data_IF_933906471537
#
_entry.id   IF_933906471537
#
_cell.length_a   1.000
_cell.length_b   1.000
_cell.length_c   1.000
_cell.angle_alpha   90.00
_cell.angle_beta   90.00
_cell.angle_gamma   90.00
#
_symmetry.space_group_name_H-M   'P 1'
#
loop_
_entity.id
_entity.type
_entity.pdbx_description
1 polymer ?
#
# COMPACT_ATOMS: atom_id res chain seq x y z
N UNK A 1 -5.84 -17.03 -10.77
CA UNK A 1 -6.26 -15.73 -10.39
C UNK A 1 -7.86 -15.45 -10.03
N UNK A 2 -7.86 -15.27 -8.66
CA UNK A 2 -8.73 -14.71 -8.24
C UNK A 2 -8.54 -12.93 -7.66
N UNK A 3 -10.00 -12.10 -7.17
CA UNK A 3 -10.09 -11.22 -6.71
C UNK A 3 -10.26 -11.29 -4.95
N UNK A 4 -9.86 -10.26 -4.53
CA UNK A 4 -9.91 -10.28 -3.39
C UNK A 4 -9.86 -8.67 -2.74
N UNK A 5 -11.14 -8.30 -2.51
CA UNK A 5 -11.61 -6.85 -1.61
C UNK A 5 -11.65 -6.99 -0.36
N UNK A 6 -11.11 -5.90 0.17
CA UNK A 6 -11.40 -6.00 2.20
C UNK A 6 -12.12 -4.48 1.89
N UNK A 7 -12.84 -4.19 2.78
CA UNK A 7 -13.93 -2.90 2.59
C UNK A 7 -14.33 -2.59 3.66
N UNK A 8 -14.55 -1.40 4.41
CA UNK A 8 -14.91 -1.26 5.75
C UNK A 8 -16.52 -0.74 5.07
N UNK A 9 -17.36 -0.18 5.86
CA UNK A 9 -18.80 0.18 5.64
C UNK A 9 -19.31 -0.41 6.16
N UNK A 10 -21.47 -0.58 5.29
CA UNK A 10 -22.34 -0.87 5.42
C UNK A 10 -22.47 -2.89 4.91
N UNK A 11 -22.52 -3.74 5.80
CA UNK A 11 -23.01 -4.81 5.39
C UNK A 11 -24.21 -5.03 5.38
N UNK A 12 -24.52 -5.32 3.68
CA UNK A 12 -26.12 -5.39 3.84
C UNK A 12 -26.34 -7.01 3.51
N UNK A 13 -27.79 -7.32 3.12
CA UNK A 13 -28.23 -8.72 3.35
C UNK A 13 -28.96 -8.68 1.73
N UNK A 14 -29.33 -9.89 1.16
CA UNK A 14 -29.57 -9.96 0.02
C UNK A 14 -30.89 -9.39 -0.70
N UNK A 15 -31.71 -8.24 0.25
CA UNK A 15 -32.80 -7.35 -0.25
C UNK A 15 -31.96 -5.90 -0.08
N UNK A 16 -30.74 -6.06 0.00
CA UNK A 16 -30.63 -4.22 0.35
C UNK A 16 -30.35 -4.12 1.91
N UNK A 17 -30.59 -4.69 2.84
CA UNK A 17 -30.79 -4.37 4.67
C UNK A 17 -29.60 -4.24 4.93
N UNK A 18 -29.43 -3.17 5.35
CA UNK A 18 -28.33 -2.67 6.36
C UNK A 18 -28.19 -3.91 7.63
N UNK A 19 -27.47 -4.68 7.49
CA UNK A 19 -27.20 -5.59 8.87
C UNK A 19 -25.83 -5.21 10.01
N UNK A 20 -24.86 -4.07 9.23
CA UNK A 20 -24.11 -4.06 9.92
C UNK A 20 -23.43 -2.93 9.17
N UNK A 21 -22.75 -2.37 9.92
CA UNK A 21 -22.06 -0.87 9.60
C UNK A 21 -20.80 -0.89 10.63
N UNK A 22 -19.17 -0.91 10.03
CA UNK A 22 -18.38 -0.28 10.68
C UNK A 22 -17.15 -0.56 9.66
N UNK A 23 -15.89 -0.40 10.20
CA UNK A 23 -14.56 -0.20 9.96
C UNK A 23 -14.53 -1.94 10.02
N UNK A 24 -13.47 -2.55 8.83
CA UNK A 24 -12.92 -3.31 8.75
C UNK A 24 -11.42 -3.17 9.43
N UNK A 25 -11.02 -4.31 10.20
CA UNK A 25 -9.52 -4.12 10.67
C UNK A 25 -9.24 -6.13 10.57
N UNK A 26 -8.30 -5.61 10.70
CA UNK A 26 -7.19 -6.92 9.97
C UNK A 26 -6.37 -6.34 11.03
N UNK A 27 -5.88 -6.88 12.07
CA UNK A 27 -4.66 -7.20 13.33
C UNK A 27 -4.23 -8.73 13.20
N UNK A 28 -2.63 -8.19 12.73
CA UNK A 28 -2.00 -9.51 12.68
C UNK A 28 -0.70 -9.19 13.87
N UNK A 29 -1.07 -8.80 15.34
CA UNK A 29 -0.42 -8.55 16.24
C UNK A 29 -0.62 -9.97 16.86
N UNK A 30 -1.81 -11.41 16.66
CA UNK A 30 -1.60 -12.53 17.34
C UNK A 30 -0.12 -13.11 16.99
N UNK A 31 0.26 -13.88 18.28
CA UNK A 31 1.38 -14.59 18.60
C UNK A 31 0.86 -15.88 17.28
N UNK A 32 2.29 -15.84 16.63
CA UNK A 32 2.54 -16.94 15.62
C UNK A 32 2.23 -16.50 14.41
N UNK A 33 2.19 -15.77 14.27
CA UNK A 33 1.66 -14.64 12.92
C UNK A 33 3.27 -14.27 12.21
N UNK A 34 3.85 -14.89 11.28
CA UNK A 34 5.14 -15.12 10.68
C UNK A 34 5.13 -14.75 9.14
N UNK A 35 3.77 -14.38 8.24
CA UNK A 35 3.94 -13.85 6.92
C UNK A 35 3.52 -12.56 6.98
N UNK A 36 3.23 -11.89 6.17
CA UNK A 36 2.13 -11.02 5.42
C UNK A 36 1.26 -11.32 5.85
N UNK A 37 -0.11 -10.14 6.27
CA UNK A 37 -1.35 -10.08 6.30
C UNK A 37 -1.62 -10.41 4.93
N UNK A 38 -1.41 -10.42 4.27
CA UNK A 38 -2.11 -10.66 2.57
C UNK A 38 -0.96 -10.83 1.49
N UNK A 39 -0.59 -11.85 0.76
CA UNK A 39 0.36 -12.02 -0.18
C UNK A 39 -0.44 -12.82 -1.46
N UNK A 40 -0.50 -11.25 -2.40
CA UNK A 40 -0.88 -11.51 -3.81
C UNK A 40 0.74 -11.88 -4.30
N UNK A 41 -0.01 -13.25 -5.14
CA UNK A 41 1.08 -14.30 -5.68
C UNK A 41 0.38 -13.89 -7.56
N UNK A 42 -0.66 -14.10 -7.53
CA UNK A 42 -1.47 -13.47 -9.48
C UNK A 42 -2.68 -13.32 -8.83
N UNK A 43 -3.44 -12.31 -9.60
CA UNK A 43 -4.45 -11.95 -9.53
C UNK A 43 -4.80 -10.14 -8.73
N UNK A 44 -5.52 -10.18 -8.09
CA UNK A 44 -6.24 -8.64 -7.80
C UNK A 44 -6.45 -8.67 -6.32
N UNK A 45 -5.80 -7.79 -5.04
CA UNK A 45 -6.14 -7.76 -4.13
C UNK A 45 -6.56 -6.24 -3.85
N UNK A 46 -7.79 -5.86 -3.43
CA UNK A 46 -8.50 -4.29 -3.49
C UNK A 46 -8.37 -4.49 -2.00
N UNK A 47 -7.75 -3.06 -1.08
CA UNK A 47 -8.14 -2.09 0.17
C UNK A 47 -9.06 -1.19 -0.04
N UNK A 48 -10.14 -0.73 0.59
CA UNK A 48 -11.20 0.43 0.22
C UNK A 48 -11.65 0.46 1.62
N UNK A 49 -12.24 2.21 1.32
CA UNK A 49 -13.07 2.78 2.50
C UNK A 49 -12.08 2.83 3.35
N UNK A 50 -12.87 2.53 4.70
CA UNK A 50 -12.07 2.57 6.26
C UNK A 50 -11.44 1.43 6.37
N UNK A 51 -10.84 0.46 5.51
CA UNK A 51 -10.36 -1.01 5.82
C UNK A 51 -8.99 -0.66 6.71
N UNK A 52 -8.57 -1.57 7.34
CA UNK A 52 -7.29 -1.35 8.01
C UNK A 52 -6.87 -2.89 8.39
N UNK A 53 -4.89 -2.25 7.66
CA UNK A 53 -4.33 -3.40 8.36
C UNK A 53 -3.42 -2.95 9.08
N UNK A 54 -3.23 -3.88 10.46
CA UNK A 54 -1.65 -3.31 11.24
C UNK A 54 -1.74 -4.30 12.21
N UNK A 55 -0.81 -3.81 12.77
CA UNK A 55 -0.22 -4.87 14.15
C UNK A 55 0.58 -6.43 13.69
N UNK A 56 1.02 -6.45 12.38
CA UNK A 56 2.24 -7.57 12.07
C UNK A 56 3.15 -7.28 12.00
N UNK A 57 3.58 -8.47 12.89
CA UNK A 57 5.46 -8.42 12.49
C UNK A 57 5.91 -9.46 11.70
N UNK A 58 6.72 -9.34 11.38
CA UNK A 58 7.29 -10.49 10.72
C UNK A 58 8.60 -10.36 9.90
N UNK A 59 9.64 -11.49 9.55
CA UNK A 59 10.77 -11.16 9.47
C UNK A 59 11.10 -11.62 7.67
N UNK A 60 9.75 -11.68 7.10
CA UNK A 60 9.42 -11.81 5.76
C UNK A 60 9.97 -9.89 5.35
N UNK A 61 9.47 -9.59 3.97
CA UNK A 61 9.92 -8.44 3.05
C UNK A 61 8.81 -7.52 3.34
N UNK A 62 7.23 -7.77 3.66
CA UNK A 62 6.05 -7.22 3.59
C UNK A 62 5.62 -7.35 5.29
N UNK A 63 4.86 -6.61 5.68
CA UNK A 63 4.02 -6.51 7.06
C UNK A 63 3.05 -7.03 6.75
N UNK A 64 2.22 -6.10 5.82
CA UNK A 64 0.88 -6.12 5.79
C UNK A 64 0.26 -6.83 4.10
N UNK A 65 0.98 -6.31 2.98
CA UNK A 65 0.40 -6.85 1.56
C UNK A 65 2.23 -6.96 1.27
N UNK A 66 2.79 -8.58 0.81
CA UNK A 66 3.19 -8.91 0.09
C UNK A 66 2.92 -9.38 -1.87
N UNK A 67 3.60 -8.16 -2.39
CA UNK A 67 3.11 -8.38 -4.12
C UNK A 67 4.12 -8.90 -5.03
N UNK A 68 3.75 -9.86 -5.74
CA UNK A 68 4.55 -10.69 -6.88
C UNK A 68 4.49 -9.75 -7.78
N UNK A 69 5.48 -9.84 -8.77
CA UNK A 69 5.24 -9.47 -10.45
C UNK A 69 4.15 -9.65 -11.29
N UNK A 70 3.57 -10.86 -10.61
CA UNK A 70 1.93 -10.98 -11.54
C UNK A 70 0.91 -10.52 -10.67
N UNK A 71 1.10 -10.02 -9.78
CA UNK A 71 0.07 -9.58 -8.59
C UNK A 71 -0.40 -8.24 -9.26
N UNK A 72 -1.52 -7.81 -8.87
CA UNK A 72 -1.81 -6.25 -8.93
C UNK A 72 -2.46 -5.56 -7.65
N UNK A 73 -2.10 -5.10 -6.90
CA UNK A 73 -2.50 -4.22 -5.39
C UNK A 73 -3.44 -2.88 -6.04
N UNK A 74 -4.66 -2.91 -5.18
CA UNK A 74 -5.45 -1.56 -5.50
C UNK A 74 -6.01 -1.14 -4.08
N UNK A 75 -5.10 -0.03 -3.92
CA UNK A 75 -5.13 0.87 -2.84
C UNK A 75 -6.44 2.11 -3.58
N UNK A 76 -7.55 1.58 -3.12
CA UNK A 76 -8.65 2.56 -3.32
C UNK A 76 -9.10 3.63 -2.16
N UNK A 77 -8.99 3.79 -0.78
CA UNK A 77 -9.10 3.85 0.46
C UNK A 77 -8.20 2.93 1.69
N UNK A 78 -8.66 3.37 2.76
CA UNK A 78 -8.20 2.77 3.91
C UNK A 78 -6.51 2.78 4.34
N UNK A 79 -5.99 2.62 5.30
CA UNK A 79 -4.89 2.76 6.50
C UNK A 79 -4.46 1.68 6.89
N UNK A 80 -3.35 1.42 6.19
CA UNK A 80 -2.14 0.46 6.42
C UNK A 80 -1.28 1.45 7.58
N UNK A 81 -1.49 0.92 8.49
CA UNK A 81 -0.51 1.04 9.75
C UNK A 81 -0.01 0.20 10.97
N UNK A 82 1.44 0.82 11.68
CA UNK A 82 2.03 -0.46 12.52
C UNK A 82 2.08 -1.16 12.34
N UNK A 83 2.54 -1.94 11.18
CA UNK A 83 3.33 -3.00 10.59
C UNK A 83 4.83 -3.10 10.47
N UNK A 84 5.13 -4.29 10.99
CA UNK A 84 6.91 -3.86 10.88
C UNK A 84 7.51 -5.56 9.77
N UNK A 85 8.35 -4.84 8.97
CA UNK A 85 8.94 -6.06 8.18
C UNK A 85 10.80 -5.90 7.97
N UNK A 86 11.22 -7.07 7.59
CA UNK A 86 12.41 -6.42 7.49
C UNK A 86 12.53 -5.77 6.01
N UNK A 87 11.84 -5.61 5.31
CA UNK A 87 12.07 -4.49 4.14
C UNK A 87 10.57 -3.71 4.06
N UNK A 88 9.30 -4.12 3.25
CA UNK A 88 8.32 -2.88 3.29
C UNK A 88 7.46 -3.47 4.13
N UNK A 89 7.83 -2.62 5.47
CA UNK A 89 6.84 -2.52 6.90
C UNK A 89 5.39 -2.74 6.64
N UNK A 90 4.99 -1.48 5.52
CA UNK A 90 3.44 -2.19 4.97
C UNK A 90 3.53 -2.77 3.65
N UNK A 91 3.96 -2.72 2.95
CA UNK A 91 4.13 -3.09 1.50
C UNK A 91 5.12 -3.57 0.75
N UNK A 92 5.26 -4.43 0.53
CA UNK A 92 6.80 -4.92 -0.50
C UNK A 92 6.14 -5.49 -1.86
N UNK A 93 6.61 -4.73 -3.07
CA UNK A 93 5.71 -4.91 -4.19
C UNK A 93 6.76 -5.37 -5.21
N UNK A 94 6.36 -6.17 -5.93
CA UNK A 94 7.65 -6.15 -7.46
C UNK A 94 6.37 -6.06 -8.59
N UNK A 95 5.42 -6.05 -8.32
CA UNK A 95 4.08 -6.04 -9.15
C UNK A 95 4.14 -4.26 -9.47
N UNK A 96 2.42 -4.38 -9.57
CA UNK A 96 2.02 -3.14 -10.14
C UNK A 96 0.91 -2.20 -8.28
N UNK A 97 1.20 -1.30 -7.77
CA UNK A 97 0.11 -0.98 -6.81
C UNK A 97 -0.17 0.19 -7.67
N UNK A 98 -1.70 -0.03 -7.69
CA UNK A 98 -2.65 0.81 -8.17
C UNK A 98 -3.45 2.22 -6.67
N UNK A 99 -3.36 3.64 -7.41
CA UNK A 99 -4.00 4.20 -6.24
C UNK A 99 -4.40 4.96 -6.26
N UNK A 100 -6.24 5.06 -5.48
CA UNK A 100 -6.92 6.29 -5.72
C UNK A 100 -7.63 6.47 -4.23
N UNK A 101 -8.35 7.88 -4.23
CA UNK A 101 -9.10 7.81 -3.30
C UNK A 101 -8.18 8.97 -2.02
N UNK A 102 -8.55 8.10 -0.59
CA UNK A 102 -8.13 8.80 0.57
C UNK A 102 -7.44 7.37 1.57
N UNK A 103 -5.84 7.54 0.46
CA UNK A 103 -5.13 6.15 0.90
C UNK A 103 -4.12 6.39 1.92
N UNK A 104 -3.93 5.96 3.59
CA UNK A 104 -3.19 6.13 4.69
C UNK A 104 -2.11 5.05 4.10
N UNK A 105 -0.84 5.17 4.36
CA UNK A 105 -0.06 3.99 4.39
C UNK A 105 1.28 4.84 5.44
N UNK A 106 1.13 4.53 6.34
CA UNK A 106 2.48 5.41 7.29
C UNK A 106 2.61 4.95 8.90
N UNK A 107 3.36 5.16 9.19
CA UNK A 107 3.49 4.32 10.72
C UNK A 107 4.17 2.93 10.29
N UNK A 108 4.82 2.33 9.79
CA UNK A 108 5.12 0.76 9.27
C UNK A 108 6.89 1.32 9.53
N UNK A 109 7.33 0.01 9.53
CA UNK A 109 8.80 0.04 10.06
C UNK A 109 9.64 -1.05 9.73
N UNK A 110 10.75 -0.92 9.79
CA UNK A 110 11.93 -2.20 9.91
C UNK A 110 12.06 -2.75 10.76
N UNK A 111 11.50 -4.07 11.11
CA UNK A 111 11.71 -5.12 12.05
C UNK A 111 12.58 -4.67 13.17
N UNK A 112 12.75 -4.81 14.42
CA UNK A 112 13.87 -4.69 15.42
C UNK A 112 15.02 -3.76 14.90
N UNK A 113 14.62 -2.38 14.32
CA UNK A 113 15.79 -1.59 13.93
C UNK A 113 15.90 -0.25 15.16
N UNK A 114 16.57 -0.07 15.42
CA UNK A 114 16.97 1.33 16.23
C UNK A 114 18.00 2.22 16.08
N UNK A 115 17.38 3.84 15.97
CA UNK A 115 16.12 4.23 16.32
C UNK A 115 15.06 3.26 14.98
N UNK A 116 14.08 3.49 15.71
CA UNK A 116 12.84 2.68 14.42
C UNK A 116 13.13 3.97 13.19
N UNK A 117 13.04 2.83 11.67
CA UNK A 117 12.95 3.48 10.45
C UNK A 117 12.02 3.23 10.17
N UNK A 118 11.36 4.20 9.70
CA UNK A 118 10.18 3.99 8.54
C UNK A 118 10.18 3.21 6.94
N UNK A 119 9.40 2.46 6.96
CA UNK A 119 9.31 1.70 5.88
C UNK A 119 8.05 1.32 5.16
N UNK A 120 7.02 2.14 4.65
CA UNK A 120 5.81 2.07 4.60
C UNK A 120 5.85 1.07 3.36
N UNK A 121 6.18 1.82 2.02
CA UNK A 121 5.66 1.13 0.86
C UNK A 121 7.09 1.08 -0.07
N UNK A 122 7.76 -0.27 -0.12
CA UNK A 122 9.01 -0.42 -0.97
C UNK A 122 8.50 -1.14 -2.08
N UNK A 123 8.76 -0.63 -3.39
CA UNK A 123 8.84 -0.95 -4.71
C UNK A 123 10.33 -2.14 -4.59
N UNK A 124 10.25 -2.85 -5.59
CA UNK A 124 11.42 -3.91 -6.05
C UNK A 124 11.53 -3.60 -7.30
N UNK A 125 12.97 -3.28 -8.04
CA UNK A 125 13.29 -2.41 -9.18
C UNK A 125 12.27 -2.36 -10.40
N UNK A 126 11.70 -3.59 -10.51
CA UNK A 126 9.85 -3.30 -11.35
C UNK A 126 9.14 -2.73 -10.75
N UNK A 127 8.90 -2.62 -9.24
CA UNK A 127 7.30 -2.48 -8.92
C UNK A 127 7.55 -0.46 -9.17
N UNK A 128 5.96 -0.78 -9.39
CA UNK A 128 5.77 0.71 -9.97
C UNK A 128 4.15 1.11 -9.35
N UNK A 129 3.61 2.13 -9.06
CA UNK A 129 2.78 3.34 -8.26
C UNK A 129 1.60 3.97 -9.95
N UNK A 130 0.70 2.77 -10.13
CA UNK A 130 -0.23 3.47 -10.95
C UNK A 130 -1.55 4.37 -10.24
N UNK A 131 -1.50 5.52 -10.83
CA UNK A 131 -3.01 6.13 -10.17
C UNK A 131 -3.58 6.16 -10.86
N UNK A 132 -5.12 5.84 -10.68
CA UNK A 132 -5.96 5.86 -11.08
C UNK A 132 -7.46 6.58 -11.20
N UNK A 133 -6.88 7.66 -10.65
CA UNK A 133 -7.71 8.63 -10.50
C UNK A 133 -7.62 9.86 -9.57
N UNK A 134 -8.39 10.22 -8.80
CA UNK A 134 -7.95 11.47 -8.11
C UNK A 134 -7.53 10.91 -6.50
N UNK A 135 -6.22 11.39 -6.35
CA UNK A 135 -5.92 11.38 -4.90
C UNK A 135 -5.54 12.37 -4.06
N UNK A 136 -6.71 12.26 -2.98
CA UNK A 136 -7.20 13.48 -1.99
C UNK A 136 -6.90 13.04 -0.77
N UNK A 137 -6.03 13.29 0.43
CA UNK A 137 -6.18 13.64 1.79
C UNK A 137 -5.03 12.27 2.00
N UNK A 138 -4.40 11.82 1.24
CA UNK A 138 -3.69 10.54 1.34
C UNK A 138 -1.80 11.32 1.90
N UNK A 139 -1.63 10.49 2.91
CA UNK A 139 -0.12 9.99 3.01
C UNK A 139 0.53 8.95 2.70
N UNK A 140 1.40 8.61 1.77
CA UNK A 140 1.89 7.23 1.50
C UNK A 140 3.39 8.04 1.79
N UNK A 141 4.08 6.68 2.23
CA UNK A 141 5.64 6.52 2.43
C UNK A 141 6.15 5.99 1.18
N UNK A 142 7.06 6.10 0.70
CA UNK A 142 7.39 5.22 -0.56
C UNK A 142 9.34 5.44 -0.75
N UNK A 143 9.79 3.87 -0.66
CA UNK A 143 10.68 3.83 -1.27
C UNK A 143 11.22 2.79 -2.29
N UNK A 144 12.22 3.28 -3.18
CA UNK A 144 12.79 2.48 -3.54
C UNK A 144 13.57 1.39 -3.86
N UNK A 145 13.44 -0.05 -4.43
CA UNK A 145 14.73 -1.00 -4.18
C UNK A 145 15.76 -0.13 -5.79
N UNK A 146 17.07 -0.28 -5.56
CA UNK A 146 17.75 0.41 -7.07
C UNK A 146 17.29 1.47 -7.64
N UNK A 147 17.23 2.16 -6.63
CA UNK A 147 16.63 3.57 -7.20
C UNK A 147 18.06 4.47 -8.03
N UNK A 148 17.54 5.00 -9.07
CA UNK A 148 18.18 5.08 -10.15
C UNK A 148 17.62 6.84 -10.97
N UNK A 149 18.46 7.53 -11.41
CA UNK A 149 17.70 8.70 -11.73
C UNK A 149 17.00 8.52 -13.79
N UNK A 150 15.99 9.40 -13.72
CA UNK A 150 15.34 8.68 -14.60
C UNK A 150 14.21 7.83 -14.68
N UNK A 151 14.44 6.93 -13.17
CA UNK A 151 13.36 5.67 -13.07
C UNK A 151 11.89 5.84 -12.69
N UNK A 152 11.03 5.61 -13.70
CA UNK A 152 9.70 6.17 -13.20
C UNK A 152 9.34 4.75 -12.43
N UNK A 153 8.62 5.33 -11.71
CA UNK A 153 8.20 4.88 -10.10
C UNK A 153 7.04 5.02 -9.83
N UNK A 154 6.03 6.40 -10.44
CA UNK A 154 4.78 6.74 -9.95
C UNK A 154 4.53 7.17 -11.36
N UNK A 155 3.07 6.90 -12.21
CA UNK A 155 2.44 7.56 -13.36
C UNK A 155 1.14 7.60 -12.92
N UNK A 156 0.26 8.61 -14.00
CA UNK A 156 -0.33 8.48 -14.25
C UNK A 156 -1.44 7.30 -15.16
N UNK A 157 -2.56 6.10 -14.67
CA UNK A 157 -3.28 5.81 -15.60
C UNK A 157 -3.64 6.29 -17.17
N UNK A 158 -3.78 5.30 -17.99
CA UNK A 158 -4.51 5.85 -19.32
C UNK A 158 -5.53 7.10 -18.99
N UNK A 159 -5.79 7.67 -19.27
CA UNK A 159 -7.22 8.41 -19.65
C UNK A 159 -7.66 9.25 -17.72
N UNK A 160 -6.60 9.00 -17.13
CA UNK A 160 -6.58 10.07 -16.14
C UNK A 160 -6.43 11.58 -16.08
N UNK A 161 -7.29 12.32 -15.75
CA UNK A 161 -7.37 13.07 -16.39
C UNK A 161 -7.88 14.51 -14.85
N UNK A 162 -8.30 13.58 -14.02
CA UNK A 162 -8.62 14.54 -12.85
C UNK A 162 -8.33 14.59 -11.23
N UNK A 163 -6.28 14.43 -11.83
CA UNK A 163 -5.31 14.82 -10.86
C UNK A 163 -4.26 14.64 -12.12
N UNK A 164 -3.19 15.73 -11.18
CA UNK A 164 -2.36 16.01 -11.87
C UNK A 164 -0.99 15.04 -11.41
N UNK A 165 0.05 14.74 -11.72
CA UNK A 165 1.09 13.86 -11.02
C UNK A 165 1.98 14.84 -10.13
N UNK A 166 2.18 16.01 -9.92
CA UNK A 166 2.40 16.31 -8.97
C UNK A 166 1.51 16.91 -7.82
N UNK A 167 0.44 16.86 -8.31
CA UNK A 167 -0.33 16.60 -6.36
C UNK A 167 -0.58 15.51 -6.11
N UNK A 168 -0.16 14.56 -7.03
CA UNK A 168 0.35 13.15 -5.95
C UNK A 168 1.62 12.67 -5.38
N UNK A 169 2.56 13.30 -6.03
CA UNK A 169 3.90 13.25 -5.85
C UNK A 169 3.79 14.34 -4.22
N UNK A 170 2.79 15.45 -4.29
CA UNK A 170 2.92 16.28 -2.92
C UNK A 170 2.52 15.50 -1.74
N UNK A 171 1.43 14.24 -2.03
CA UNK A 171 1.09 12.95 -0.75
C UNK A 171 1.68 12.12 -0.63
N UNK A 172 3.07 11.98 -1.37
CA UNK A 172 3.99 10.85 -0.96
C UNK A 172 5.39 11.14 -0.32
N UNK A 173 5.49 10.59 0.39
CA UNK A 173 7.12 11.28 1.64
C UNK A 173 7.57 10.24 0.53
N UNK A 174 9.20 10.30 0.51
CA UNK A 174 9.81 9.76 -0.41
C UNK A 174 10.74 9.06 1.37
N UNK A 175 11.11 7.75 1.11
CA UNK A 175 11.47 7.34 2.31
C UNK A 175 12.94 6.29 2.01
N UNK A 176 13.11 6.63 0.53
CA UNK A 176 14.55 5.94 0.30
C UNK A 176 16.11 6.97 0.33
N UNK A 177 16.72 6.18 -0.59
CA UNK A 177 18.29 7.06 -0.05
C UNK A 177 18.05 8.25 -0.70
N UNK A 178 18.39 9.14 0.37
CA UNK A 178 18.53 10.79 0.14
C UNK A 178 19.17 11.00 -1.27
N UNK A 179 20.19 10.53 -1.75
CA UNK A 179 20.27 10.82 -3.16
C UNK A 179 19.52 10.71 -4.20
N UNK A 180 18.16 10.74 -3.95
CA UNK A 180 17.40 10.69 -4.68
C UNK A 180 16.12 11.27 -4.41
N UNK A 181 15.01 11.96 -5.14
CA UNK A 181 14.01 12.05 -4.83
C UNK A 181 12.94 12.45 -6.00
N UNK A 182 11.42 11.98 -5.40
CA UNK A 182 10.49 11.93 -6.17
C UNK A 182 10.25 13.13 -7.34
N UNK A 183 10.14 13.30 -8.66
CA UNK A 183 10.01 14.49 -9.54
C UNK A 183 8.91 14.13 -10.71
N UNK A 184 8.18 15.12 -10.96
CA UNK A 184 7.17 14.91 -12.05
C UNK A 184 8.02 15.10 -13.77
N UNK A 185 8.80 15.22 -13.77
CA UNK A 185 9.26 15.43 -14.75
C UNK A 185 8.80 15.47 -16.26
#
# INVERSE_FOLDING_TARGET
>A
GGNLQMAGGSVTDSNGTAIGSGSLTVDGSGDGVTGSIVEVVSGNYGLTDDAVLTGNKTTGNAGAISNTADGNVYLLGGTITGNSATTGGAIYSEGAVSIRGTVSVTGNTVINSTPETASNVVLDKNGIINVNGAVTGSTIGLAVQEAAAGRTVVKLADGVTDVTLSDVISQITYEGDSAYKLADD
#
